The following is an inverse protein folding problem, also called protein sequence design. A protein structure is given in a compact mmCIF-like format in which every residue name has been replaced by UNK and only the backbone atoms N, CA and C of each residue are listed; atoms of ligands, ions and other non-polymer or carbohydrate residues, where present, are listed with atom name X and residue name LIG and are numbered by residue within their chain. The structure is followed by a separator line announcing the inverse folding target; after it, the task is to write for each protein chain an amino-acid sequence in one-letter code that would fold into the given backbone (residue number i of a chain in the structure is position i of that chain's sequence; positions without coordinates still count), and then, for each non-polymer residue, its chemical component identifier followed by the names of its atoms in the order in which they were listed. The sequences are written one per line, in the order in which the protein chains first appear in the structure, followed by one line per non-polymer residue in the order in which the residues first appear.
data_IF_188183927183
#
_entry.id   IF_188183927183
#
_cell.length_a   1.000
_cell.length_b   1.000
_cell.length_c   1.000
_cell.angle_alpha   90.00
_cell.angle_beta   90.00
_cell.angle_gamma   90.00
#
_symmetry.space_group_name_H-M   'P 1'
#
loop_
_entity.id
_entity.type
_entity.pdbx_description
1 polymer ?
#
# COMPACT_ATOMS: atom_id res chain seq x y z
N UNK A 1 26.17 -57.06 -6.11
CA UNK A 1 27.40 -55.90 -6.12
C UNK A 1 25.93 -54.74 -6.63
N UNK A 2 25.20 -54.68 -7.31
CA UNK A 2 24.60 -53.26 -7.33
C UNK A 2 24.65 -52.05 -6.29
N UNK A 3 23.95 -52.85 -5.18
CA UNK A 3 23.59 -52.22 -3.67
C UNK A 3 24.99 -51.47 -3.16
N UNK A 4 26.31 -52.30 -3.41
CA UNK A 4 27.37 -51.53 -2.59
C UNK A 4 27.83 -50.90 -3.35
N UNK A 5 27.78 -50.65 -4.75
CA UNK A 5 28.16 -49.17 -5.50
C UNK A 5 26.76 -48.27 -5.19
N UNK A 6 25.84 -48.28 -5.03
CA UNK A 6 24.29 -47.42 -4.82
C UNK A 6 24.96 -46.76 -3.69
N UNK A 7 25.09 -47.92 -2.31
CA UNK A 7 25.69 -46.91 -1.20
C UNK A 7 27.17 -46.42 -1.03
N UNK A 8 27.95 -46.59 -1.92
CA UNK A 8 28.75 -46.12 -2.13
C UNK A 8 28.71 -44.30 -2.94
N UNK A 9 28.00 -44.35 -3.84
CA UNK A 9 27.15 -43.34 -4.74
C UNK A 9 26.47 -42.47 -3.48
N UNK A 10 25.63 -42.44 -2.41
CA UNK A 10 25.33 -42.05 -1.37
C UNK A 10 25.94 -42.14 -0.14
N UNK A 11 27.10 -42.21 0.34
CA UNK A 11 27.93 -41.98 0.93
C UNK A 11 28.75 -40.67 0.12
N UNK A 12 29.32 -40.80 -0.70
CA UNK A 12 29.78 -39.52 -1.59
C UNK A 12 29.19 -38.40 -1.71
N UNK A 13 27.64 -38.49 -1.49
CA UNK A 13 27.15 -37.30 -1.71
C UNK A 13 26.70 -36.67 -0.65
N UNK A 14 27.19 -37.48 0.77
CA UNK A 14 26.99 -36.35 2.26
C UNK A 14 27.80 -34.92 2.06
N UNK A 15 27.38 -33.71 2.44
CA UNK A 15 27.54 -32.27 2.16
C UNK A 15 29.22 -32.57 2.95
N UNK A 16 30.31 -32.48 2.25
CA UNK A 16 31.91 -32.47 3.06
C UNK A 16 31.83 -31.05 3.72
N UNK A 17 31.69 -31.66 5.31
CA UNK A 17 31.85 -30.53 6.02
C UNK A 17 32.89 -30.13 5.76
N UNK A 18 32.68 -28.40 5.55
CA UNK A 18 33.93 -27.99 5.22
C UNK A 18 35.09 -27.57 5.77
N UNK A 19 36.62 -28.32 6.00
CA UNK A 19 37.85 -28.48 6.89
C UNK A 19 37.43 -27.36 7.69
N UNK A 20 38.01 -27.14 8.72
CA UNK A 20 38.34 -25.92 9.57
C UNK A 20 39.13 -24.41 8.67
N UNK A 21 39.79 -25.10 8.18
CA UNK A 21 40.92 -24.10 7.81
C UNK A 21 40.08 -23.14 6.56
N UNK A 22 39.19 -23.88 6.07
CA UNK A 22 38.29 -23.09 4.73
C UNK A 22 37.29 -22.06 5.37
N UNK A 23 36.45 -23.00 6.64
CA UNK A 23 35.67 -21.89 7.53
C UNK A 23 36.19 -20.68 7.68
N UNK A 24 37.33 -20.65 8.31
CA UNK A 24 38.68 -19.61 8.82
C UNK A 24 38.51 -18.61 8.02
N UNK A 25 39.06 -19.52 6.82
CA UNK A 25 39.44 -18.74 5.53
C UNK A 25 38.28 -17.83 5.45
N UNK A 26 37.04 -18.18 4.82
CA UNK A 26 35.52 -17.58 4.75
C UNK A 26 34.89 -15.94 5.90
N UNK A 27 35.71 -16.77 7.02
CA UNK A 27 34.99 -15.67 7.81
C UNK A 27 36.35 -14.53 7.78
N UNK A 28 37.74 -14.51 7.55
CA UNK A 28 38.72 -13.72 7.61
C UNK A 28 38.22 -12.94 6.07
N UNK A 29 37.81 -13.67 5.19
CA UNK A 29 37.38 -12.89 4.23
C UNK A 29 36.01 -11.81 4.16
N UNK A 30 34.95 -12.27 5.15
CA UNK A 30 33.91 -11.82 4.96
C UNK A 30 34.35 -10.47 6.57
N UNK A 31 34.89 -10.98 7.33
CA UNK A 31 35.43 -9.78 8.13
C UNK A 31 35.93 -8.71 7.29
N UNK A 32 37.60 -9.18 6.52
CA UNK A 32 37.86 -8.18 5.43
C UNK A 32 36.63 -7.52 4.71
N UNK A 33 36.34 -7.98 4.22
CA UNK A 33 35.25 -7.40 3.43
C UNK A 33 34.46 -6.15 4.17
N UNK A 34 33.67 -6.49 5.39
CA UNK A 34 33.34 -5.68 6.44
C UNK A 34 34.11 -4.55 6.59
N UNK A 35 35.79 -4.84 7.01
CA UNK A 35 36.63 -3.55 7.22
C UNK A 35 36.83 -2.87 6.58
N UNK A 36 36.67 -3.68 4.95
CA UNK A 36 37.32 -2.46 3.81
C UNK A 36 35.95 -1.93 3.04
N UNK A 37 34.59 -1.85 4.20
CA UNK A 37 33.39 -1.00 3.82
C UNK A 37 34.12 0.43 4.33
N UNK A 38 34.74 0.92 3.33
CA UNK A 38 35.43 2.09 3.64
C UNK A 38 34.64 3.15 4.04
N UNK A 39 34.72 4.11 5.11
CA UNK A 39 33.76 5.24 5.71
C UNK A 39 32.91 5.65 4.84
N UNK A 40 34.07 5.71 3.38
CA UNK A 40 33.50 7.16 1.93
C UNK A 40 32.34 6.20 1.83
N UNK A 41 32.46 4.72 1.12
CA UNK A 41 31.46 4.00 0.51
C UNK A 41 30.31 4.29 1.64
N UNK A 42 30.45 4.01 3.23
CA UNK A 42 28.93 4.20 4.39
C UNK A 42 28.34 5.49 3.95
N UNK A 43 29.20 6.77 3.63
CA UNK A 43 29.08 7.94 3.60
C UNK A 43 28.54 8.11 2.46
N UNK A 44 28.60 7.62 1.48
CA UNK A 44 27.80 7.98 0.16
C UNK A 44 26.76 7.12 0.02
N UNK A 45 26.39 5.81 0.82
CA UNK A 45 25.23 5.05 0.65
C UNK A 45 24.35 5.97 1.96
N UNK A 46 25.22 6.67 2.62
CA UNK A 46 24.14 7.30 3.89
C UNK A 46 23.56 8.65 2.94
N UNK A 47 24.48 9.07 2.64
CA UNK A 47 23.68 10.32 1.99
C UNK A 47 23.20 10.42 0.71
N UNK A 48 22.95 9.19 -0.15
CA UNK A 48 22.20 8.48 -1.28
C UNK A 48 20.82 8.14 -0.57
N UNK A 49 21.07 7.37 -0.06
CA UNK A 49 19.70 7.26 0.91
C UNK A 49 18.80 8.10 1.38
N UNK A 50 19.70 9.31 2.56
CA UNK A 50 18.92 10.65 2.56
C UNK A 50 18.58 11.45 1.32
N UNK A 51 19.44 11.69 0.64
CA UNK A 51 19.08 12.31 -1.05
C UNK A 51 17.02 11.64 -1.32
N UNK A 52 17.29 10.55 -1.64
CA UNK A 52 16.30 9.34 -1.85
C UNK A 52 15.05 9.71 -0.78
N UNK A 53 15.16 9.86 0.28
CA UNK A 53 14.20 9.83 1.27
C UNK A 53 13.53 11.25 1.11
N UNK A 54 14.51 12.53 1.47
CA UNK A 54 14.12 13.26 1.16
C UNK A 54 13.20 13.71 -0.04
N UNK A 55 13.84 13.22 -1.63
CA UNK A 55 13.13 13.44 -2.44
C UNK A 55 11.80 12.76 -2.17
N UNK A 56 11.35 11.02 -1.99
CA UNK A 56 10.13 10.80 -1.17
C UNK A 56 9.24 11.95 -0.54
N UNK A 57 9.61 12.27 0.27
CA UNK A 57 9.17 12.90 1.17
C UNK A 57 8.22 14.44 0.51
N UNK A 58 9.64 14.87 -0.07
CA UNK A 58 9.00 16.25 -0.69
C UNK A 58 8.12 16.01 -1.64
N UNK A 59 7.93 15.05 -2.53
CA UNK A 59 7.20 14.31 -3.50
C UNK A 59 5.79 14.43 -2.87
N UNK A 60 5.44 13.00 -1.52
CA UNK A 60 4.66 12.71 -0.59
C UNK A 60 3.58 14.37 -0.54
N UNK A 61 4.42 15.12 0.04
CA UNK A 61 3.96 16.55 0.51
C UNK A 61 3.28 16.88 -0.21
N UNK A 62 3.93 17.05 -1.55
CA UNK A 62 3.64 18.00 -3.04
C UNK A 62 2.40 17.49 -3.13
N UNK A 63 1.78 16.12 -3.45
CA UNK A 63 0.95 14.88 -3.35
C UNK A 63 -0.43 15.40 -2.64
N UNK A 64 0.02 15.45 -1.11
CA UNK A 64 -0.38 15.76 -0.07
C UNK A 64 -1.23 16.86 0.10
N UNK A 65 -0.70 17.95 -0.35
CA UNK A 65 -1.17 19.46 -0.20
C UNK A 65 -1.91 19.52 -1.85
N UNK A 66 -1.36 18.90 -3.15
CA UNK A 66 -2.37 18.89 -4.53
C UNK A 66 -3.85 18.75 -4.17
N UNK A 67 -3.53 17.00 -3.51
CA UNK A 67 -4.87 16.54 -3.16
C UNK A 67 -5.81 17.09 -2.32
N UNK A 68 -4.89 17.31 -1.12
CA UNK A 68 -6.52 18.27 -0.39
C UNK A 68 -6.50 19.24 -0.53
N UNK A 69 -6.28 20.11 -2.16
CA UNK A 69 -7.08 20.98 -2.49
C UNK A 69 -7.33 20.96 -3.88
N UNK A 70 -8.03 19.69 -4.08
CA UNK A 70 -8.38 18.97 -4.94
C UNK A 70 -9.73 18.60 -4.08
N UNK A 71 -9.28 17.50 -2.82
CA UNK A 71 -11.04 17.36 -2.52
C UNK A 71 -11.26 18.91 -2.09
N UNK A 72 -10.68 19.90 -1.89
CA UNK A 72 -11.98 20.91 -1.16
C UNK A 72 -12.38 21.81 -2.01
N UNK A 73 -11.82 21.58 -3.58
CA UNK A 73 -12.77 21.81 -4.81
C UNK A 73 -13.90 21.15 -5.35
N UNK A 74 -13.49 19.48 -5.17
CA UNK A 74 -14.43 18.78 -5.48
C UNK A 74 -15.81 19.23 -4.36
N UNK A 75 -15.42 19.53 -2.96
CA UNK A 75 -15.82 19.40 -2.00
C UNK A 75 -16.98 20.57 -2.21
N UNK A 76 -16.63 21.89 -2.61
CA UNK A 76 -17.72 23.15 -2.62
C UNK A 76 -17.91 22.57 -4.50
N UNK A 77 -17.75 22.21 -5.22
CA UNK A 77 -18.25 21.80 -6.45
C UNK A 77 -19.42 21.20 -5.70
N UNK A 78 -19.86 19.82 -5.56
CA UNK A 78 -20.44 18.80 -4.73
C UNK A 78 -21.60 19.94 -4.10
N UNK A 79 -21.04 20.90 -3.32
CA UNK A 79 -22.06 21.68 -1.84
C UNK A 79 -22.70 22.65 -2.40
N UNK A 80 -22.23 23.14 -3.85
CA UNK A 80 -22.88 24.16 -4.78
C UNK A 80 -24.13 23.16 -5.44
N UNK A 81 -23.99 22.24 -6.13
CA UNK A 81 -24.73 21.26 -6.53
C UNK A 81 -26.13 21.02 -6.20
N UNK A 82 -25.60 20.56 -4.61
CA UNK A 82 -27.19 20.05 -3.76
C UNK A 82 -27.90 21.06 -3.33
N UNK A 83 -26.85 22.84 -3.30
CA UNK A 83 -27.76 23.86 -2.59
C UNK A 83 -28.70 24.07 -3.99
N UNK A 84 -27.98 23.93 -5.16
CA UNK A 84 -29.30 23.95 -6.64
C UNK A 84 -30.22 23.48 -6.68
N UNK A 85 -30.32 21.99 -6.30
CA UNK A 85 -31.15 21.07 -6.39
C UNK A 85 -32.41 21.12 -5.15
N UNK A 86 -32.12 21.87 -4.10
CA UNK A 86 -32.92 22.08 -2.65
C UNK A 86 -32.63 20.66 -2.29
N UNK A 87 -31.25 20.21 -2.20
CA UNK A 87 -31.13 18.47 -1.17
C UNK A 87 -31.23 19.12 0.60
N UNK A 88 -32.19 18.51 1.22
CA UNK A 88 -31.91 18.57 2.70
C UNK A 88 -30.99 18.64 3.04
N UNK A 89 -30.64 19.79 4.39
CA UNK A 89 -29.45 20.14 4.88
C UNK A 89 -28.94 18.75 5.72
N UNK A 90 -29.86 18.31 6.27
CA UNK A 90 -29.34 17.20 6.93
C UNK A 90 -28.57 16.22 5.96
N UNK A 91 -29.25 15.57 5.04
CA UNK A 91 -28.81 14.75 3.55
C UNK A 91 -27.32 15.01 2.96
N UNK A 92 -27.75 16.48 3.07
CA UNK A 92 -26.42 17.06 2.37
C UNK A 92 -24.95 17.19 2.67
N UNK A 93 -25.15 18.01 4.52
CA UNK A 93 -24.15 17.49 5.31
C UNK A 93 -23.63 16.12 5.43
N UNK A 94 -24.29 15.25 5.77
CA UNK A 94 -23.94 13.54 5.64
C UNK A 94 -23.35 13.31 4.25
N UNK A 95 -23.75 13.38 3.26
CA UNK A 95 -23.40 13.00 1.81
C UNK A 95 -21.53 13.82 2.15
N UNK A 96 -21.65 14.92 1.94
CA UNK A 96 -20.55 15.83 1.74
C UNK A 96 -19.60 15.43 2.70
N UNK A 97 -20.05 15.08 4.32
CA UNK A 97 -18.65 14.70 5.47
C UNK A 97 -18.36 13.25 4.75
N UNK A 98 -19.49 12.10 4.12
CA UNK A 98 -18.55 11.05 3.90
C UNK A 98 -18.14 10.67 2.78
N UNK A 99 -18.08 11.85 1.54
CA UNK A 99 -17.39 11.89 0.57
C UNK A 99 -15.71 12.17 0.87
N UNK A 100 -16.10 13.61 1.64
CA UNK A 100 -14.60 13.88 2.57
C UNK A 100 -13.72 13.39 2.77
N UNK A 101 -14.58 12.16 4.05
CA UNK A 101 -13.45 11.11 4.48
C UNK A 101 -12.95 9.95 3.75
N UNK A 102 -13.85 9.68 2.44
CA UNK A 102 -13.65 8.36 1.52
C UNK A 102 -12.49 9.24 0.60
N UNK A 103 -12.61 10.20 0.24
CA UNK A 103 -11.08 11.15 -0.78
C UNK A 103 -10.43 11.51 0.04
N UNK A 104 -10.43 11.49 1.63
CA UNK A 104 -8.77 11.83 2.58
C UNK A 104 -8.20 11.20 2.66
N UNK A 105 -9.16 9.54 3.03
CA UNK A 105 -8.39 8.05 3.24
C UNK A 105 -7.53 7.44 2.08
N UNK A 106 -8.37 7.92 0.64
CA UNK A 106 -7.62 7.44 -0.29
C UNK A 106 -6.45 8.41 -0.82
N UNK A 107 -6.11 9.59 -0.22
CA UNK A 107 -5.13 10.44 -0.13
C UNK A 107 -4.33 9.95 0.58
N UNK A 108 -4.26 9.35 1.76
CA UNK A 108 -3.44 9.06 3.32
C UNK A 108 -3.18 7.93 2.34
N UNK A 109 -3.63 7.03 1.48
CA UNK A 109 -2.96 5.55 1.35
C UNK A 109 -2.36 6.09 0.19
N UNK A 110 -2.26 6.85 -0.78
CA UNK A 110 -1.79 7.02 -1.92
C UNK A 110 -0.08 7.87 -0.89
N UNK A 111 -0.42 9.08 -0.16
CA UNK A 111 0.61 9.67 0.30
C UNK A 111 1.62 8.20 1.06
N UNK A 112 1.34 7.38 1.67
CA UNK A 112 1.91 6.15 2.29
C UNK A 112 2.67 5.48 1.40
N UNK A 113 2.01 5.24 0.47
CA UNK A 113 2.49 4.40 -0.73
C UNK A 113 3.90 4.98 -1.58
N UNK A 114 3.66 6.45 -1.86
CA UNK A 114 4.68 7.57 -2.17
C UNK A 114 6.09 7.20 -1.41
N UNK A 115 5.87 7.15 -0.03
CA UNK A 115 7.11 6.86 1.42
C UNK A 115 7.19 5.35 1.29
N UNK A 116 6.86 4.22 0.18
CA UNK A 116 7.40 3.27 0.13
C UNK A 116 6.82 2.25 1.00
N UNK A 117 5.62 2.61 2.28
CA UNK A 117 5.14 1.61 3.10
C UNK A 117 4.06 0.78 1.99
N UNK A 118 4.20 -0.60 2.54
CA UNK A 118 3.40 -1.16 1.46
C UNK A 118 1.96 -1.16 2.31
N UNK A 119 0.64 -0.54 1.33
CA UNK A 119 -0.10 -0.43 1.01
C UNK A 119 -1.38 -1.11 0.94
N UNK A 120 -0.80 -2.40 0.78
CA UNK A 120 -1.94 -4.09 0.70
C UNK A 120 -2.62 -4.15 1.49
N UNK A 121 -2.11 -4.08 2.75
CA UNK A 121 -3.02 -4.07 4.05
C UNK A 121 -4.07 -3.48 4.09
N UNK A 122 -3.69 -1.94 4.03
CA UNK A 122 -4.85 -1.03 4.06
C UNK A 122 -6.08 -1.33 3.19
N UNK A 123 -5.47 -1.68 1.58
CA UNK A 123 -6.31 -1.44 0.70
C UNK A 123 -7.80 -3.01 1.09
N UNK A 124 -6.92 -3.90 1.97
CA UNK A 124 -7.53 -4.95 2.47
C UNK A 124 -8.33 -4.64 3.47
N UNK A 125 -8.25 -3.78 3.97
CA UNK A 125 -9.07 -3.24 5.32
C UNK A 125 -10.49 -2.28 4.65
N UNK A 126 -10.26 -1.64 4.27
CA UNK A 126 -10.68 -0.88 3.16
C UNK A 126 -12.02 -1.42 2.11
N UNK A 127 -11.45 -2.72 1.49
CA UNK A 127 -12.07 -3.82 0.58
C UNK A 127 -13.24 -4.19 1.84
N UNK A 128 -12.63 -4.54 2.58
CA UNK A 128 -13.41 -5.79 3.95
C UNK A 128 -15.07 -5.02 4.82
N UNK A 129 -14.02 -3.08 4.90
CA UNK A 129 -14.99 -2.16 5.21
C UNK A 129 -15.96 -1.97 4.10
N UNK A 130 -15.37 -1.85 2.71
CA UNK A 130 -16.53 -1.32 1.90
C UNK A 130 -17.80 -2.81 1.64
N UNK A 131 -17.30 -4.01 1.78
CA UNK A 131 -18.15 -5.05 1.79
C UNK A 131 -19.22 -4.82 2.55
N UNK A 132 -18.79 -5.00 4.18
CA UNK A 132 -19.68 -4.59 4.86
C UNK A 132 -20.86 -3.95 4.98
N UNK A 133 -20.21 -2.58 4.31
CA UNK A 133 -21.35 -1.02 3.92
C UNK A 133 -22.05 -1.75 2.86
N UNK A 134 -21.56 -1.84 1.89
CA UNK A 134 -22.42 -2.69 0.93
C UNK A 134 -23.29 -3.59 1.24
N UNK A 135 -23.32 -4.65 1.97
CA UNK A 135 -24.37 -5.35 2.65
C UNK A 135 -24.98 -4.50 3.36
N UNK A 136 -24.60 -3.94 4.10
CA UNK A 136 -25.64 -3.31 5.28
C UNK A 136 -26.77 -2.06 4.09
N UNK A 137 -26.38 -1.73 3.67
CA UNK A 137 -27.24 -0.72 2.08
C UNK A 137 -27.99 -1.84 1.26
N UNK A 138 -27.37 -3.01 0.84
CA UNK A 138 -27.91 -4.18 0.32
C UNK A 138 -29.41 -3.23 0.09
N UNK A 139 -30.36 -3.51 0.95
CA UNK A 139 -31.73 -3.79 0.83
C UNK A 139 -32.23 -2.23 0.33
N UNK A 140 -31.49 -1.17 1.09
CA UNK A 140 -32.31 0.05 0.67
C UNK A 140 -32.02 -0.08 -0.59
N UNK A 141 -30.23 -0.13 -1.19
CA UNK A 141 -30.14 -0.22 -2.67
C UNK A 141 -31.65 -1.03 -3.91
N UNK A 142 -31.67 -1.97 -3.04
CA UNK A 142 -32.43 -2.50 -4.08
C UNK A 142 -33.95 -2.34 -3.88
N UNK A 143 -34.21 -1.80 -3.07
CA UNK A 143 -35.88 -0.73 -2.99
C UNK A 143 -35.88 0.07 -3.70
N UNK A 144 -34.27 0.80 -3.92
CA UNK A 144 -34.62 2.10 -4.52
C UNK A 144 -34.53 2.25 -6.19
N UNK A 145 -33.72 0.79 -6.23
CA UNK A 145 -33.54 0.88 -7.93
C UNK A 145 -35.34 0.19 -8.37
N UNK A 146 -35.56 -0.16 -7.39
CA UNK A 146 -36.94 -1.16 -7.54
C UNK A 146 -38.04 -0.03 -8.27
N UNK A 147 -38.15 1.30 -7.15
CA UNK A 147 -38.86 2.89 -7.36
C UNK A 147 -38.44 3.06 -8.67
N UNK A 148 -37.01 3.71 -8.68
CA UNK A 148 -36.36 3.73 -10.13
C UNK A 148 -37.49 3.15 -11.38
N UNK A 149 -37.20 2.26 -11.33
CA UNK A 149 -37.75 0.80 -12.60
C UNK A 149 -39.10 1.43 -12.84
N UNK A 150 -39.57 1.46 -11.83
CA UNK A 150 -41.29 1.51 -11.94
C UNK A 150 -41.60 2.90 -12.59
N UNK A 151 -40.98 4.24 -12.11
CA UNK A 151 -40.48 5.56 -12.61
C UNK A 151 -40.53 5.68 -14.10
N UNK A 152 -39.46 4.57 -14.42
CA UNK A 152 -39.14 4.69 -15.43
C UNK A 152 -39.75 3.78 -16.54
N UNK A 153 -40.51 2.88 -16.23
CA UNK A 153 -41.28 2.02 -17.26
C UNK A 153 -42.66 2.13 -17.13
N UNK A 154 -43.32 3.08 -16.28
CA UNK A 154 -44.82 3.64 -16.06
C UNK A 154 -45.86 2.61 -16.47
N UNK A 155 -46.03 1.28 -15.53
CA UNK A 155 -47.04 0.49 -15.81
C UNK A 155 -48.61 0.89 -16.29
#
# INVERSE_FOLDING_TARGET
MSIFNSLQSLLAQTPEVPAPEEIAQTWQQKLSALSSLSFQQFMEQAISAILHGAVKIAIALAVFFIGKWLINRIYHFISKAFIRRNVELSLRTFLLSLIRIILMLILIVIVIGILGINTSSFLAIFASAGLAIGMALSGTLQNFAGGVMILLFKP
#
